data_IF_382710019435
#
_entry.id   IF_382710019435
#
_cell.length_a   1.000
_cell.length_b   1.000
_cell.length_c   1.000
_cell.angle_alpha   90.00
_cell.angle_beta   90.00
_cell.angle_gamma   90.00
#
_symmetry.space_group_name_H-M   'P 1'
#
loop_
_entity.id
_entity.type
_entity.pdbx_description
1 polymer ?
#
# COMPACT_ATOMS: atom_id res chain seq x y z
N UNK A 1 -10.38 -18.98 -11.87
CA UNK A 1 -9.62 -18.47 -10.84
C UNK A 1 -10.59 -17.29 -10.23
N UNK A 2 -11.01 -17.16 -9.38
CA UNK A 2 -11.69 -16.02 -8.60
C UNK A 2 -10.72 -15.36 -7.69
N UNK A 3 -9.83 -14.69 -8.40
CA UNK A 3 -8.77 -13.73 -7.45
C UNK A 3 -9.72 -13.28 -6.96
N UNK A 4 -9.39 -13.41 -5.63
CA UNK A 4 -9.76 -12.33 -4.39
C UNK A 4 -8.79 -11.11 -4.80
N UNK A 5 -9.60 -10.14 -5.30
CA UNK A 5 -9.49 -8.52 -5.33
C UNK A 5 -8.90 -8.10 -4.52
N UNK A 6 -7.99 -7.09 -4.47
CA UNK A 6 -7.87 -6.25 -3.00
C UNK A 6 -8.80 -5.56 -2.91
N UNK A 7 -9.19 -5.75 -1.76
CA UNK A 7 -10.38 -5.10 -0.32
C UNK A 7 -10.22 -3.65 -0.26
N UNK A 8 -11.63 -3.19 -0.12
CA UNK A 8 -11.43 -0.98 -0.14
C UNK A 8 -10.31 -0.75 1.28
N UNK A 9 -9.95 -1.75 2.18
CA UNK A 9 -9.07 -0.79 3.16
C UNK A 9 -7.85 -1.37 2.92
N UNK A 10 -7.37 -2.64 2.05
CA UNK A 10 -6.23 -2.46 1.14
C UNK A 10 -6.37 -1.21 0.14
N UNK A 11 -7.28 -1.61 -0.59
CA UNK A 11 -6.45 -0.36 -1.76
C UNK A 11 -6.48 1.20 -0.81
N UNK A 12 -7.10 1.31 0.29
CA UNK A 12 -7.03 2.84 1.00
C UNK A 12 -5.74 2.72 1.73
N UNK A 13 -5.60 1.62 2.47
CA UNK A 13 -3.75 2.15 2.83
C UNK A 13 -2.90 1.84 2.00
N UNK A 14 -2.73 1.35 0.65
CA UNK A 14 -2.26 1.39 -0.55
C UNK A 14 -1.81 3.21 -1.09
N UNK A 15 -3.05 3.73 -1.33
CA UNK A 15 -3.48 4.96 -1.51
C UNK A 15 -2.47 5.94 -0.09
N UNK A 16 -2.92 5.31 1.41
CA UNK A 16 -2.29 6.54 2.20
C UNK A 16 -0.87 6.47 1.94
N UNK A 17 -0.21 5.31 1.84
CA UNK A 17 1.12 4.91 1.33
C UNK A 17 1.67 6.08 -0.19
N UNK A 18 0.93 5.40 -0.83
CA UNK A 18 1.53 6.32 -2.09
C UNK A 18 1.36 8.31 -1.55
N UNK A 19 0.55 8.37 -1.00
CA UNK A 19 0.59 10.02 -0.72
C UNK A 19 1.45 10.32 0.57
N UNK A 20 2.08 9.22 0.87
CA UNK A 20 3.19 9.88 2.44
C UNK A 20 2.40 9.88 3.62
N UNK A 21 0.99 9.54 3.93
CA UNK A 21 0.31 9.94 4.68
C UNK A 21 0.81 9.57 6.00
N UNK A 22 0.61 10.30 7.30
CA UNK A 22 0.73 9.68 8.40
C UNK A 22 -0.02 8.61 8.85
N UNK A 23 0.25 7.27 8.76
CA UNK A 23 -0.78 5.97 8.98
C UNK A 23 -0.91 5.68 10.54
N UNK A 24 -1.68 6.13 10.87
CA UNK A 24 -1.69 5.81 12.60
C UNK A 24 -1.58 3.60 12.18
N UNK A 25 -0.66 3.16 12.84
CA UNK A 25 -0.98 1.53 12.90
C UNK A 25 -1.64 1.00 14.15
N UNK A 26 -2.25 -0.09 13.74
CA UNK A 26 -2.64 -0.65 14.58
C UNK A 26 -2.90 -2.38 14.11
N UNK A 27 -2.42 -3.79 14.77
CA UNK A 27 -2.74 -4.55 14.80
C UNK A 27 -3.38 -5.50 13.14
N UNK A 28 -4.26 -4.49 12.44
CA UNK A 28 -5.24 -4.66 11.42
C UNK A 28 -4.44 -4.40 10.03
N UNK A 29 -4.14 -3.21 10.56
CA UNK A 29 -3.13 -2.61 9.14
C UNK A 29 -1.83 -2.91 8.89
N UNK A 30 -1.62 -3.81 10.10
CA UNK A 30 -0.29 -4.16 10.08
C UNK A 30 -0.27 -5.80 9.37
N UNK A 31 -1.81 -6.57 9.54
CA UNK A 31 -1.77 -8.13 9.15
C UNK A 31 -1.87 -7.48 7.41
N UNK A 32 -2.85 -6.35 7.03
CA UNK A 32 -2.99 -5.92 5.79
C UNK A 32 -1.48 -5.48 5.26
N UNK A 33 -0.61 -4.75 5.76
CA UNK A 33 0.68 -4.80 4.94
C UNK A 33 0.87 -5.14 5.15
N UNK A 34 1.41 -6.74 6.04
CA UNK A 34 2.42 -7.93 6.03
C UNK A 34 1.75 -8.68 4.22
N UNK A 35 0.48 -8.31 4.37
CA UNK A 35 0.30 -9.24 3.51
C UNK A 35 0.53 -8.57 2.00
N UNK A 36 -0.04 -7.55 1.85
CA UNK A 36 0.22 -6.81 0.30
C UNK A 36 1.91 -6.39 0.40
N UNK A 37 3.18 -6.79 1.14
CA UNK A 37 4.25 -7.09 1.44
C UNK A 37 3.98 -8.46 0.56
N UNK A 38 3.71 -9.52 1.13
CA UNK A 38 4.34 -10.52 0.62
C UNK A 38 3.14 -10.89 -0.99
N UNK A 39 2.38 -10.39 -0.82
CA UNK A 39 1.74 -10.30 -2.55
C UNK A 39 2.41 -8.94 -3.20
N UNK A 40 3.44 -8.56 -3.11
CA UNK A 40 4.18 -7.66 -3.98
C UNK A 40 3.45 -6.41 -4.41
N UNK A 41 3.28 -6.08 -3.82
CA UNK A 41 2.23 -4.40 -3.74
C UNK A 41 2.86 -3.45 -3.20
N UNK A 42 3.78 -3.80 -1.81
CA UNK A 42 4.51 -2.60 -1.29
C UNK A 42 5.81 -2.98 -0.69
N UNK A 43 6.86 -3.14 -0.51
CA UNK A 43 8.12 -2.64 -0.37
C UNK A 43 8.49 -2.04 0.90
N UNK A 44 8.95 -2.14 2.00
CA UNK A 44 9.68 -1.55 2.76
C UNK A 44 11.06 -0.49 2.48
N UNK A 45 10.45 0.70 2.39
CA UNK A 45 11.68 1.83 2.40
C UNK A 45 12.24 1.65 3.62
N UNK A 46 14.01 1.54 3.10
CA UNK A 46 15.01 1.22 3.95
C UNK A 46 15.75 2.56 4.36
N UNK A 47 15.36 3.85 3.18
CA UNK A 47 16.09 4.98 3.45
C UNK A 47 15.17 5.77 4.92
N UNK A 48 13.77 5.46 4.99
CA UNK A 48 13.24 6.28 6.25
C UNK A 48 13.39 5.48 7.36
N UNK A 49 14.35 6.58 8.59
CA UNK A 49 14.36 6.50 9.36
C UNK A 49 13.88 5.62 10.98
N UNK A 50 14.64 5.21 11.80
CA UNK A 50 14.27 4.31 12.47
C UNK A 50 12.95 5.03 13.02
N UNK A 51 11.84 4.56 12.94
CA UNK A 51 11.38 4.98 13.93
C UNK A 51 9.50 5.23 12.63
N UNK A 52 10.20 5.54 11.09
CA UNK A 52 9.32 5.65 10.04
C UNK A 52 9.07 4.13 9.47
N UNK A 53 8.03 3.58 9.65
CA UNK A 53 7.67 1.94 9.04
C UNK A 53 7.72 2.55 7.62
N UNK A 54 8.32 3.03 6.98
CA UNK A 54 8.32 3.69 5.47
C UNK A 54 8.12 1.96 4.65
N UNK A 55 6.91 2.40 4.16
CA UNK A 55 6.67 1.28 3.17
C UNK A 55 6.58 2.44 1.97
N UNK A 56 6.40 1.59 0.41
CA UNK A 56 6.24 2.24 -0.49
C UNK A 56 5.86 1.38 -2.05
N UNK A 57 5.08 1.73 -2.48
CA UNK A 57 4.42 1.22 -3.72
C UNK A 57 5.55 0.65 -4.21
N UNK A 58 5.49 -0.86 -4.83
CA UNK A 58 6.25 -1.56 -5.91
C UNK A 58 6.02 -1.35 -7.39
N UNK A 59 6.26 -1.36 -8.53
CA UNK A 59 5.80 -1.69 -9.73
C UNK A 59 4.20 -2.01 -10.01
N UNK A 60 4.49 -3.41 -8.98
CA UNK A 60 3.10 -4.20 -9.01
C UNK A 60 1.66 -2.80 -8.82
N UNK A 61 2.21 -2.40 -7.18
CA UNK A 61 1.64 -1.90 -6.67
C UNK A 61 0.54 -0.68 -6.82
N UNK A 62 1.74 0.27 -7.73
CA UNK A 62 1.25 1.36 -8.95
C UNK A 62 0.09 0.47 -10.08
N UNK A 63 1.00 -0.03 -10.86
CA UNK A 63 -0.10 -0.05 -11.93
C UNK A 63 -2.33 -0.82 -11.38
N UNK A 64 -1.46 -1.46 -10.15
CA UNK A 64 -3.02 -1.96 -9.49
C UNK A 64 -3.80 -1.12 -8.75
N UNK A 65 -3.59 -0.06 -8.55
CA UNK A 65 -4.10 1.49 -8.30
C UNK A 65 -4.43 1.70 -9.46
N UNK A 66 -3.54 2.17 -10.68
CA UNK A 66 -4.18 2.52 -11.51
C UNK A 66 -5.09 1.94 -12.65
N UNK A 67 -5.15 1.02 -12.28
CA UNK A 67 -6.13 -0.52 -13.09
C UNK A 67 -7.07 -0.23 -12.55
N UNK A 68 -7.46 0.23 -11.11
CA UNK A 68 -8.39 0.07 -9.98
C UNK A 68 -9.14 1.55 -10.38
N UNK A 69 -9.01 2.50 -11.48
CA UNK A 69 -9.57 3.92 -11.17
C UNK A 69 -9.20 4.48 -10.25
N UNK A 70 -7.74 4.49 -9.54
CA UNK A 70 -7.74 5.02 -8.51
C UNK A 70 -6.42 5.92 -8.72
N UNK A 71 -6.73 6.92 -9.80
CA UNK A 71 -5.73 8.00 -9.58
C UNK A 71 -5.65 8.86 -8.92
N UNK A 72 -4.07 8.83 -8.63
CA UNK A 72 -3.42 9.78 -7.41
C UNK A 72 -3.47 10.96 -8.48
N UNK A 73 -4.18 11.68 -8.04
CA UNK A 73 -5.05 12.95 -8.96
C UNK A 73 -4.16 13.64 -9.75
N UNK A 74 -3.43 13.69 -10.98
CA UNK A 74 -2.55 14.62 -11.67
C UNK A 74 -2.99 15.93 -11.18
N UNK A 75 -2.28 17.04 -10.58
CA UNK A 75 -2.19 18.29 -10.29
C UNK A 75 -1.49 18.94 -11.07
#
# INVERSE_FOLDING_TARGET
MAGAGLNDEEIALMCDIAQNAKIAMNPRKEAELKRLVAEDYLSRDINEGPGSRGYVLTGKGQETLVSLGVGVNES
#
